data_IF_246075025482
#
_entry.id   IF_246075025482
#
_cell.length_a   1.000
_cell.length_b   1.000
_cell.length_c   1.000
_cell.angle_alpha   90.00
_cell.angle_beta   90.00
_cell.angle_gamma   90.00
#
_symmetry.space_group_name_H-M   'P 1'
#
loop_
_entity.id
_entity.type
_entity.pdbx_description
1 polymer ?
#
# COMPACT_ATOMS: atom_id res chain seq x y z
N UNK A 1 -2.79 25.58 6.46
CA UNK A 1 -3.63 24.00 6.79
C UNK A 1 -2.92 22.96 6.53
N UNK A 2 -2.38 22.93 7.36
CA UNK A 2 -1.19 21.10 8.00
C UNK A 2 -2.23 20.23 7.89
N UNK A 3 -2.60 19.87 6.41
CA UNK A 3 -3.64 18.31 6.23
C UNK A 3 -2.32 17.34 6.98
N UNK A 4 -3.05 16.31 7.43
CA UNK A 4 -2.78 14.71 8.22
C UNK A 4 -1.87 14.63 7.12
N UNK A 5 -1.04 13.67 7.18
CA UNK A 5 0.06 13.41 6.13
C UNK A 5 -0.34 12.64 5.15
N UNK A 6 0.18 12.12 4.29
CA UNK A 6 -0.11 11.40 3.04
C UNK A 6 0.10 10.17 2.91
N UNK A 7 -0.45 9.51 2.38
CA UNK A 7 -0.74 8.17 2.49
C UNK A 7 -0.94 7.37 1.36
N UNK A 8 -0.14 6.33 0.61
CA UNK A 8 -0.41 5.48 -0.13
C UNK A 8 -0.83 4.25 0.66
N UNK A 9 -1.64 3.44 -0.35
CA UNK A 9 -1.92 2.32 0.02
C UNK A 9 -2.42 1.24 -0.59
N UNK A 10 -1.37 -0.24 -0.31
CA UNK A 10 -1.30 -0.96 -1.15
C UNK A 10 -1.98 -2.91 -0.78
N UNK A 11 -2.27 -3.48 -1.77
CA UNK A 11 -3.17 -4.58 -1.03
C UNK A 11 -3.53 -5.96 -2.24
N UNK A 12 -3.09 -7.08 -1.29
CA UNK A 12 -3.61 -8.01 -2.00
C UNK A 12 -5.27 -7.79 -3.60
N UNK A 13 -4.94 -8.48 -4.44
CA UNK A 13 -6.38 -8.06 -5.67
C UNK A 13 -7.59 -8.82 -5.08
N UNK A 14 -7.42 -9.41 -4.17
CA UNK A 14 -8.98 -10.08 -3.57
C UNK A 14 -9.53 -9.06 -2.70
N UNK A 15 -10.96 -9.26 -3.01
CA UNK A 15 -12.10 -8.50 -2.69
C UNK A 15 -11.69 -7.91 -1.12
N UNK A 16 -11.86 -8.52 -0.03
CA UNK A 16 -11.47 -8.40 1.03
C UNK A 16 -10.45 -7.53 1.40
N UNK A 17 -9.28 -7.23 0.67
CA UNK A 17 -8.15 -6.39 0.70
C UNK A 17 -8.56 -4.99 0.06
N UNK A 18 -9.48 -5.25 -1.18
CA UNK A 18 -9.92 -3.80 -1.27
C UNK A 18 -10.68 -3.03 -0.73
N UNK A 19 -12.04 -4.22 -0.65
CA UNK A 19 -12.60 -2.94 0.62
C UNK A 19 -11.85 -2.32 2.12
N UNK A 20 -11.28 -3.42 2.75
CA UNK A 20 -10.33 -2.67 3.57
C UNK A 20 -9.38 -1.54 3.27
N UNK A 21 -9.18 -2.09 1.89
CA UNK A 21 -8.29 -0.51 1.36
C UNK A 21 -8.89 0.47 1.19
N UNK A 22 -9.86 0.51 0.89
CA UNK A 22 -10.78 1.53 0.66
C UNK A 22 -11.77 2.16 1.74
N UNK A 23 -11.71 1.40 2.45
CA UNK A 23 -12.42 1.47 4.32
C UNK A 23 -11.00 2.65 4.82
N UNK A 24 -10.01 1.86 4.99
CA UNK A 24 -8.83 2.73 5.17
C UNK A 24 -8.54 4.17 4.87
N UNK A 25 -8.84 4.23 2.82
CA UNK A 25 -8.47 5.24 2.19
C UNK A 25 -9.83 6.62 2.91
N UNK A 26 -11.07 6.15 2.78
CA UNK A 26 -11.97 6.82 3.43
C UNK A 26 -11.78 7.64 4.68
N UNK A 27 -11.48 6.56 5.56
CA UNK A 27 -11.32 6.82 7.08
C UNK A 27 -9.54 7.99 7.14
N UNK A 28 -9.12 7.72 6.21
CA UNK A 28 -7.51 8.70 6.12
C UNK A 28 -7.94 10.48 5.87
N UNK A 29 -8.70 10.47 4.66
CA UNK A 29 -9.29 11.67 4.11
C UNK A 29 -10.74 12.08 5.22
N UNK A 30 -11.44 11.42 5.12
CA UNK A 30 -12.34 11.95 6.19
C UNK A 30 -11.42 12.44 7.75
N UNK A 31 -10.29 12.26 8.16
CA UNK A 31 -9.10 12.85 8.85
C UNK A 31 -8.79 14.03 8.82
N UNK A 32 -9.16 14.56 7.57
CA UNK A 32 -8.17 15.22 6.38
C UNK A 32 -6.85 15.17 6.13
N UNK A 33 -6.75 13.49 5.72
CA UNK A 33 -5.48 13.04 5.31
C UNK A 33 -5.40 13.28 3.86
N UNK A 34 -3.89 12.84 2.85
CA UNK A 34 -4.35 13.01 1.59
C UNK A 34 -4.01 11.08 1.30
N UNK A 35 -4.72 10.29 0.67
CA UNK A 35 -4.28 9.35 -0.21
C UNK A 35 -3.97 9.84 -1.50
N UNK A 36 -2.48 9.41 -1.72
CA UNK A 36 -2.06 9.68 -3.44
C UNK A 36 -2.68 8.23 -4.17
N UNK A 37 -2.70 7.27 -3.48
CA UNK A 37 -2.82 6.45 -4.64
C UNK A 37 -3.11 4.79 -3.72
N UNK A 38 -4.13 4.37 -4.30
CA UNK A 38 -4.36 2.71 -3.90
C UNK A 38 -3.69 1.64 -4.91
N UNK A 39 -3.33 1.22 -4.85
CA UNK A 39 -2.18 0.03 -5.74
C UNK A 39 -2.76 -1.21 -5.23
N UNK A 40 -3.03 -1.84 -6.13
CA UNK A 40 -3.50 -3.24 -6.04
C UNK A 40 -1.89 -4.35 -6.52
N UNK A 41 -2.11 -5.57 -6.11
CA UNK A 41 -1.19 -6.60 -7.01
C UNK A 41 -1.61 -8.08 -6.98
N UNK A 42 -1.62 -9.17 -7.90
CA UNK A 42 -1.83 -10.46 -7.90
C UNK A 42 -1.19 -11.40 -6.46
N UNK A 43 -1.85 -11.97 -5.70
CA UNK A 43 -0.51 -13.26 -5.28
C UNK A 43 0.19 -13.53 -5.78
N UNK A 44 0.63 -13.63 -7.53
CA UNK A 44 1.22 -14.31 -8.52
C UNK A 44 1.54 -13.09 -9.42
N UNK A 45 3.26 -12.90 -9.55
CA UNK A 45 3.21 -11.89 -11.14
C UNK A 45 4.62 -12.18 -11.41
N UNK A 46 4.68 -12.38 -12.78
CA UNK A 46 5.52 -12.31 -13.73
C UNK A 46 6.82 -11.39 -13.10
N UNK A 47 5.93 -10.22 -12.86
CA UNK A 47 6.80 -8.70 -12.63
C UNK A 47 5.62 -7.96 -11.70
N UNK A 48 7.04 -7.54 -10.85
CA UNK A 48 6.24 -6.60 -9.87
C UNK A 48 6.39 -5.23 -10.04
N UNK A 49 7.78 -4.90 -10.86
CA UNK A 49 7.82 -3.16 -11.06
C UNK A 49 7.07 -2.00 -11.34
N UNK A 50 6.10 -2.69 -12.48
CA UNK A 50 4.87 -1.35 -12.15
C UNK A 50 4.34 -1.14 -10.97
N UNK A 51 4.05 -1.88 -10.16
CA UNK A 51 3.38 -1.98 -9.10
C UNK A 51 4.51 -1.04 -7.56
N UNK A 52 5.31 -1.25 -7.75
CA UNK A 52 6.50 -0.82 -6.92
C UNK A 52 6.77 0.56 -7.12
N UNK A 53 7.11 0.81 -8.59
CA UNK A 53 6.90 2.02 -8.80
C UNK A 53 6.08 3.05 -8.47
N UNK A 54 4.47 2.41 -8.51
CA UNK A 54 2.95 2.98 -8.30
C UNK A 54 3.20 3.19 -7.44
N UNK A 55 3.57 2.46 -6.17
CA UNK A 55 3.46 2.12 -4.82
C UNK A 55 4.13 3.46 -4.55
N UNK A 56 5.20 3.46 -4.40
CA UNK A 56 6.25 4.78 -3.97
C UNK A 56 6.08 6.34 -4.45
N UNK A 57 5.71 6.74 -5.65
CA UNK A 57 5.27 7.25 -6.40
C UNK A 57 4.85 8.50 -5.73
N UNK A 58 5.44 10.02 -5.62
CA UNK A 58 4.62 10.84 -4.79
C UNK A 58 5.23 11.26 -3.45
N UNK A 59 5.98 10.22 -3.13
CA UNK A 59 6.92 9.98 -1.54
C UNK A 59 6.07 10.21 -0.74
N UNK A 60 5.06 9.82 -0.34
CA UNK A 60 4.19 9.43 0.54
C UNK A 60 4.83 9.64 2.04
N UNK A 61 4.45 10.32 2.98
CA UNK A 61 4.98 10.51 4.31
C UNK A 61 4.86 9.20 5.05
N UNK A 62 3.49 8.27 4.68
CA UNK A 62 3.57 6.71 5.00
C UNK A 62 2.91 5.95 3.81
N UNK A 63 3.05 4.20 4.12
CA UNK A 63 2.49 3.39 3.70
C UNK A 63 1.51 2.65 4.29
N UNK A 64 0.49 2.11 3.58
CA UNK A 64 -0.45 1.23 4.86
C UNK A 64 -0.26 -0.24 3.10
N UNK A 65 0.18 -1.20 4.00
CA UNK A 65 -0.12 -2.47 3.47
C UNK A 65 -1.02 -3.32 3.92
N UNK A 66 -2.05 -3.94 3.27
CA UNK A 66 -3.69 -4.76 3.38
C UNK A 66 -3.19 -6.21 2.35
N UNK A 67 -2.38 -7.40 2.74
CA UNK A 67 -2.00 -8.33 1.72
C UNK A 67 -1.75 -9.29 2.74
N UNK A 68 -1.87 -10.87 1.68
CA UNK A 68 -1.94 -11.75 1.74
C UNK A 68 -0.79 -11.91 1.67
N UNK A 69 0.58 -12.66 2.35
CA UNK A 69 1.87 -12.81 2.78
C UNK A 69 2.52 -13.44 1.61
N UNK A 70 2.34 -14.44 0.67
CA UNK A 70 2.57 -14.64 -0.72
C UNK A 70 2.74 -13.25 -1.50
N UNK A 71 2.09 -12.58 -2.48
CA UNK A 71 1.66 -11.59 -2.91
C UNK A 71 2.73 -10.77 -2.12
N UNK A 72 2.58 -10.28 -0.92
CA UNK A 72 3.22 -9.33 -0.34
C UNK A 72 5.08 -9.35 -0.20
N UNK A 73 5.41 -10.93 -0.17
CA UNK A 73 6.81 -11.19 -0.43
C UNK A 73 7.19 -10.87 -1.63
N UNK A 74 6.77 -10.75 -2.64
CA UNK A 74 7.11 -10.47 -3.87
C UNK A 74 7.07 -9.18 -4.10
N UNK A 75 6.37 -8.77 -3.82
CA UNK A 75 6.14 -7.01 -3.72
C UNK A 75 7.01 -6.64 -2.91
N UNK A 76 7.24 -6.77 -1.56
CA UNK A 76 8.39 -6.28 -1.12
C UNK A 76 9.92 -6.23 -0.90
N UNK A 77 9.67 -7.54 -1.40
CA UNK A 77 11.39 -7.87 -2.16
C UNK A 77 11.91 -7.28 -3.50
N UNK A 78 10.84 -6.53 -4.54
CA UNK A 78 10.68 -5.59 -5.61
C UNK A 78 10.92 -3.99 -4.90
N UNK A 79 10.04 -3.91 -4.07
CA UNK A 79 10.49 -2.78 -3.62
C UNK A 79 11.89 -2.31 -3.00
N UNK A 80 12.16 -3.33 -1.95
CA UNK A 80 13.12 -2.77 -1.50
C UNK A 80 15.04 -3.17 -2.24
N UNK A 81 14.42 -3.31 -3.61
CA UNK A 81 15.70 -3.87 -4.78
C UNK A 81 15.59 -2.66 -5.64
N UNK A 82 14.74 -1.97 -5.96
CA UNK A 82 14.14 -1.03 -7.01
C UNK A 82 13.11 0.35 -6.94
N UNK A 83 13.37 0.60 -5.44
CA UNK A 83 12.59 2.15 -5.31
C UNK A 83 12.99 2.43 -4.22
N UNK A 84 13.04 3.85 -4.06
CA UNK A 84 13.84 4.29 -2.10
C UNK A 84 12.11 4.07 -1.30
N UNK A 85 11.54 2.77 -1.43
CA UNK A 85 10.67 2.38 -0.41
C UNK A 85 11.20 2.31 1.22
N UNK A 86 10.87 2.91 1.90
CA UNK A 86 10.94 3.02 3.18
C UNK A 86 10.28 2.15 4.43
N UNK A 87 10.54 0.98 4.21
CA UNK A 87 10.25 -0.06 5.17
C UNK A 87 9.81 0.61 6.98
N UNK A 88 10.61 1.72 7.59
CA UNK A 88 10.20 2.75 8.67
C UNK A 88 8.64 3.37 8.75
N UNK A 89 8.48 3.35 7.13
CA UNK A 89 7.27 4.51 7.29
C UNK A 89 5.99 3.54 6.29
N UNK A 90 6.26 2.44 6.89
CA UNK A 90 5.18 1.05 6.33
C UNK A 90 4.41 0.42 7.51
N UNK A 91 3.19 0.71 7.81
CA UNK A 91 2.01 -0.88 8.43
C UNK A 91 1.82 -0.86 7.58
N UNK A 92 1.99 -2.39 7.64
CA UNK A 92 1.68 -3.91 7.21
C UNK A 92 0.46 -4.56 7.99
N UNK A 93 -0.42 -5.14 7.55
CA UNK A 93 -1.83 -6.19 8.21
C UNK A 93 -2.21 -6.76 7.26
N UNK A 94 -1.96 -8.45 7.69
CA UNK A 94 -3.49 -9.04 7.52
C UNK A 94 -4.56 -9.34 7.52
N UNK A 95 -5.72 -9.39 6.26
CA UNK A 95 -6.43 -8.96 6.31
C UNK A 95 -7.29 -9.83 6.82
N UNK A 96 -7.26 -10.76 7.59
CA UNK A 96 -7.98 -12.12 8.58
C UNK A 96 -7.76 -11.68 10.22
N UNK A 97 -6.76 -10.08 10.46
CA UNK A 97 -6.38 -9.50 11.39
C UNK A 97 -7.25 -7.87 11.54
N UNK A 98 -7.93 -7.64 11.03
CA UNK A 98 -9.14 -6.67 11.15
C UNK A 98 -10.42 -6.97 11.64
#
# INVERSE_FOLDING_TARGET
MTGRGSLTIGCSRDDVCRVLAEAAAATWTGRGGTVLSIVDWPEQAASWLRQARRFVDGEPDAWLVIARPGGWAGMRDRLLRSTDWDPARTVAMHPDSA
#
